data_IF_659410551550
#
_entry.id   IF_659410551550
#
_cell.length_a   1.000
_cell.length_b   1.000
_cell.length_c   1.000
_cell.angle_alpha   90.00
_cell.angle_beta   90.00
_cell.angle_gamma   90.00
#
_symmetry.space_group_name_H-M   'P 1'
#
loop_
_entity.id
_entity.type
_entity.pdbx_description
1 polymer ?
#
# COMPACT_ATOMS: atom_id res chain seq x y z
N UNK A 1 37.47 -16.44 -5.24
CA UNK A 1 36.53 -17.32 -4.55
C UNK A 1 35.27 -15.51 -5.03
N UNK A 2 34.86 -15.53 -5.97
CA UNK A 2 33.74 -14.75 -6.32
C UNK A 2 31.86 -14.74 -5.81
N UNK A 3 32.23 -13.98 -4.72
CA UNK A 3 30.59 -13.91 -3.67
C UNK A 3 29.90 -13.26 -4.89
N UNK A 4 29.06 -14.44 -5.32
CA UNK A 4 28.18 -14.42 -5.99
C UNK A 4 27.04 -13.21 -5.14
N UNK A 5 27.32 -11.46 -5.83
CA UNK A 5 26.06 -11.09 -5.39
C UNK A 5 25.10 -11.54 -6.37
N UNK A 6 24.15 -12.19 -5.19
CA UNK A 6 22.87 -11.93 -5.48
C UNK A 6 22.03 -10.47 -6.00
N UNK A 7 22.68 -10.58 -7.34
CA UNK A 7 21.70 -9.16 -7.72
C UNK A 7 20.22 -9.68 -7.66
N UNK A 8 19.31 -9.37 -6.36
CA UNK A 8 18.47 -9.89 -6.56
C UNK A 8 17.83 -8.38 -7.54
N UNK A 9 17.39 -9.26 -8.76
CA UNK A 9 16.31 -7.83 -9.63
C UNK A 9 15.10 -8.19 -8.81
N UNK A 10 14.40 -7.20 -8.40
CA UNK A 10 12.97 -7.36 -7.91
C UNK A 10 12.09 -7.65 -9.14
N UNK A 11 10.72 -8.62 -8.60
CA UNK A 11 10.44 -9.13 -9.84
C UNK A 11 8.71 -8.65 -9.51
N UNK A 12 7.84 -8.05 -10.20
CA UNK A 12 6.66 -7.75 -9.69
C UNK A 12 5.70 -8.79 -9.68
N UNK A 13 5.08 -9.02 -8.63
CA UNK A 13 4.02 -10.37 -8.61
C UNK A 13 2.72 -9.91 -8.96
N UNK A 14 2.36 -8.79 -8.09
CA UNK A 14 0.99 -8.14 -8.43
C UNK A 14 1.10 -6.52 -8.24
N UNK A 15 0.31 -6.42 -9.72
CA UNK A 15 0.88 -4.98 -10.04
C UNK A 15 -0.80 -4.67 -10.22
N UNK A 16 -1.41 -3.09 -9.68
CA UNK A 16 -2.34 -2.31 -10.11
C UNK A 16 -2.00 -1.05 -10.29
N UNK A 17 -2.20 -0.42 -11.75
CA UNK A 17 -1.42 1.00 -11.98
C UNK A 17 -2.65 1.03 -12.61
N UNK A 18 -3.72 0.77 -13.02
CA UNK A 18 -4.99 1.56 -13.80
C UNK A 18 -5.19 2.75 -12.34
N UNK A 19 -5.31 3.60 -12.63
CA UNK A 19 -5.66 4.89 -11.66
C UNK A 19 -6.88 5.91 -12.21
N UNK A 20 -8.24 6.25 -11.93
CA UNK A 20 -8.86 7.27 -12.50
C UNK A 20 -9.74 8.22 -11.70
N UNK A 21 -9.15 7.55 -10.19
CA UNK A 21 -9.78 8.51 -9.26
C UNK A 21 -8.27 8.66 -8.06
N UNK A 22 -8.77 9.57 -7.85
CA UNK A 22 -7.52 10.07 -6.18
C UNK A 22 -8.09 9.93 -4.82
N UNK A 23 -7.33 8.74 -4.03
CA UNK A 23 -7.34 8.68 -2.49
C UNK A 23 -6.47 9.53 -1.75
N UNK A 24 -6.93 10.57 -0.94
CA UNK A 24 -6.30 11.54 -0.72
C UNK A 24 -6.19 11.01 1.35
N UNK A 25 -4.88 11.14 1.98
CA UNK A 25 -4.78 10.55 2.72
C UNK A 25 -3.76 11.87 3.46
N UNK A 26 -3.54 11.66 5.19
CA UNK A 26 -3.24 12.34 5.43
C UNK A 26 -4.27 14.05 6.25
N UNK A 27 -3.60 14.56 6.50
CA UNK A 27 -3.91 15.60 7.64
C UNK A 27 -4.25 17.01 6.59
N UNK A 28 -5.49 17.18 6.73
CA UNK A 28 -5.93 18.32 6.03
C UNK A 28 -6.22 19.79 7.39
N UNK A 29 -5.17 20.66 6.91
CA UNK A 29 -5.33 21.95 8.15
C UNK A 29 -6.54 22.24 8.83
N UNK A 30 -7.65 22.05 8.26
CA UNK A 30 -9.27 22.76 8.49
C UNK A 30 -9.91 21.38 9.17
N UNK A 31 -9.39 20.30 9.21
CA UNK A 31 -10.09 19.16 9.81
C UNK A 31 -9.07 18.29 10.52
N UNK A 32 -9.43 17.80 11.91
CA UNK A 32 -8.55 17.27 13.01
C UNK A 32 -8.48 15.99 12.94
N UNK A 33 -9.00 14.89 11.88
CA UNK A 33 -8.54 14.01 11.47
C UNK A 33 -7.36 13.55 11.05
N UNK A 34 -6.68 12.32 11.03
CA UNK A 34 -6.16 11.81 10.22
C UNK A 34 -6.63 11.04 9.02
N UNK A 35 -6.99 10.86 7.81
CA UNK A 35 -6.91 9.85 6.79
C UNK A 35 -6.00 8.64 6.88
N UNK A 36 -6.37 7.59 6.73
CA UNK A 36 -5.53 6.81 6.40
C UNK A 36 -5.48 5.37 5.30
N UNK A 37 -5.10 5.15 4.78
CA UNK A 37 -5.72 3.83 3.74
C UNK A 37 -4.96 2.40 3.35
N UNK A 38 -5.55 1.90 3.23
CA UNK A 38 -4.61 0.03 2.89
C UNK A 38 -5.40 -0.28 1.71
N UNK A 39 -4.50 -1.74 1.71
CA UNK A 39 -4.89 -2.42 0.90
C UNK A 39 -4.58 -3.94 0.87
N UNK A 40 -5.64 -4.98 1.10
CA UNK A 40 -5.00 -6.04 1.03
C UNK A 40 -5.23 -7.17 -0.23
N UNK A 41 -4.42 -7.78 0.06
CA UNK A 41 -4.10 -8.96 -1.19
C UNK A 41 -3.79 -10.24 -1.04
N UNK A 42 -4.48 -11.23 -1.93
CA UNK A 42 -4.30 -12.66 -1.72
C UNK A 42 -2.01 -12.51 -3.01
N UNK A 43 -1.31 -12.85 -1.90
CA UNK A 43 -0.08 -13.19 -2.22
C UNK A 43 0.18 -14.31 -3.08
N UNK A 44 -0.14 -13.88 -4.76
CA UNK A 44 0.10 -15.12 -6.09
C UNK A 44 1.68 -15.73 -5.67
N UNK A 45 2.22 -15.77 -5.44
CA UNK A 45 3.72 -16.34 -5.72
C UNK A 45 4.46 -16.27 -4.12
N UNK A 46 5.39 -17.49 -3.68
CA UNK A 46 6.25 -17.28 -2.82
C UNK A 46 7.56 -16.56 -2.56
N UNK A 47 8.32 -16.04 -2.02
CA UNK A 47 9.12 -15.53 -1.90
C UNK A 47 9.64 -14.58 -1.05
N UNK A 48 10.53 -14.09 -0.93
CA UNK A 48 11.06 -12.52 0.33
C UNK A 48 10.66 -11.37 -0.64
N UNK A 49 10.10 -10.53 0.13
CA UNK A 49 9.33 -8.95 -0.08
C UNK A 49 10.63 -8.54 -0.14
N UNK A 50 10.89 -7.20 -1.43
CA UNK A 50 12.12 -6.35 -1.40
C UNK A 50 10.77 -4.96 -1.06
N UNK A 51 9.80 -4.69 -1.78
CA UNK A 51 9.47 -3.69 -1.56
C UNK A 51 7.96 -3.54 -2.20
N UNK A 52 7.20 -2.52 -1.60
CA UNK A 52 5.80 -2.58 -2.16
C UNK A 52 5.55 -0.82 -2.47
N UNK A 53 5.28 -0.80 -3.67
CA UNK A 53 5.02 0.70 -4.11
C UNK A 53 3.96 1.46 -4.26
N UNK A 54 3.35 2.49 -4.39
CA UNK A 54 1.91 2.87 -4.18
C UNK A 54 2.75 4.51 -5.46
N UNK A 55 1.71 4.44 -6.00
CA UNK A 55 1.44 5.58 -6.88
C UNK A 55 0.79 6.80 -6.27
N UNK A 56 1.82 8.20 -6.22
CA UNK A 56 1.48 9.61 -5.70
C UNK A 56 0.89 10.04 -6.82
N UNK A 57 -0.29 10.09 -7.02
CA UNK A 57 -0.77 11.58 -8.04
C UNK A 57 -0.96 12.69 -7.76
N UNK A 58 -1.01 13.35 -6.85
CA UNK A 58 -0.90 14.53 -6.27
C UNK A 58 0.01 14.60 -4.45
N UNK A 59 0.91 15.54 -3.98
CA UNK A 59 1.19 15.53 -2.76
C UNK A 59 1.04 17.48 -2.93
N UNK A 60 -0.19 17.49 -1.92
CA UNK A 60 -0.08 18.75 -1.26
C UNK A 60 0.30 19.44 -0.20
N UNK A 61 0.83 18.63 0.76
CA UNK A 61 1.91 18.81 1.44
C UNK A 61 2.93 17.77 1.81
N UNK A 62 4.42 17.99 1.94
CA UNK A 62 5.29 17.37 2.18
C UNK A 62 5.75 16.73 3.38
N UNK A 63 6.11 15.41 3.65
CA UNK A 63 6.17 14.70 5.18
C UNK A 63 6.55 13.35 4.91
N UNK A 64 6.51 12.71 6.11
CA UNK A 64 6.96 11.22 6.07
C UNK A 64 5.44 10.14 5.76
N UNK A 65 5.39 9.23 4.86
CA UNK A 65 4.68 8.14 4.92
C UNK A 65 5.15 7.23 5.55
N UNK A 66 4.65 6.37 6.59
CA UNK A 66 4.60 5.13 7.14
C UNK A 66 3.82 4.15 6.40
N UNK A 67 4.16 2.94 5.80
CA UNK A 67 3.84 1.71 5.38
C UNK A 67 3.67 0.78 6.47
N UNK A 68 2.98 0.28 7.21
CA UNK A 68 3.08 -1.47 7.89
C UNK A 68 2.18 -2.36 6.94
N UNK A 69 3.05 -3.32 7.19
CA UNK A 69 2.75 -4.92 6.35
C UNK A 69 2.23 -5.85 7.43
N UNK A 70 1.06 -6.65 7.51
CA UNK A 70 0.55 -7.02 7.91
C UNK A 70 0.28 -8.53 7.39
N UNK A 71 -0.28 -9.53 8.55
CA UNK A 71 -1.16 -10.37 7.72
C UNK A 71 -2.64 -10.22 7.87
N UNK A 72 -3.26 -10.54 6.76
CA UNK A 72 -4.68 -10.03 7.48
C UNK A 72 -5.94 -11.56 6.88
N UNK A 73 -6.37 -11.65 8.00
CA UNK A 73 -7.54 -12.74 7.86
C UNK A 73 -8.95 -12.31 7.08
N UNK A 74 -9.22 -12.56 6.00
CA UNK A 74 -10.14 -12.21 5.63
C UNK A 74 -11.60 -12.58 5.51
N UNK A 75 -11.89 -13.28 6.60
CA UNK A 75 -12.65 -14.00 7.00
C UNK A 75 -13.56 -13.18 8.19
N UNK A 76 -12.74 -13.13 9.21
CA UNK A 76 -12.78 -11.90 10.66
C UNK A 76 -12.15 -10.66 10.23
N UNK A 77 -11.89 -9.99 9.02
CA UNK A 77 -11.45 -8.85 8.38
C UNK A 77 -10.36 -8.05 9.87
N UNK A 78 -9.49 -8.94 10.47
CA UNK A 78 -8.79 -9.03 11.37
C UNK A 78 -7.15 -8.70 10.89
N UNK A 79 -6.44 -7.36 11.00
CA UNK A 79 -5.03 -7.04 10.99
C UNK A 79 -4.22 -8.20 12.02
N UNK A 80 -3.20 -8.76 11.35
CA UNK A 80 -2.24 -9.03 12.54
C UNK A 80 -1.78 -7.85 13.39
N UNK A 81 -0.21 -8.57 13.34
CA UNK A 81 0.41 -7.50 14.29
C UNK A 81 1.67 -7.03 13.03
N UNK A 82 1.84 -5.63 13.18
CA UNK A 82 3.39 -5.82 11.68
C UNK A 82 4.41 -6.62 11.73
N UNK A 83 3.94 -6.68 10.36
CA UNK A 83 5.53 -7.86 10.04
C UNK A 83 6.72 -7.03 8.97
N UNK A 84 6.10 -6.05 8.80
CA UNK A 84 7.06 -5.21 8.74
C UNK A 84 6.93 -3.95 8.24
N UNK A 85 7.89 -3.18 8.41
CA UNK A 85 7.45 -1.41 8.12
C UNK A 85 8.47 -0.35 7.22
N UNK A 86 8.19 0.43 7.00
CA UNK A 86 8.96 1.18 5.77
C UNK A 86 8.63 2.56 6.02
N UNK A 87 9.48 3.55 5.58
CA UNK A 87 9.08 5.66 6.24
C UNK A 87 9.52 6.12 4.62
N UNK A 88 9.14 6.55 3.91
CA UNK A 88 9.08 7.30 2.41
C UNK A 88 8.96 8.75 2.85
N UNK A 89 9.62 9.76 2.70
CA UNK A 89 9.51 11.23 2.91
C UNK A 89 9.07 11.80 1.67
N UNK A 90 7.75 12.32 1.18
CA UNK A 90 7.57 12.93 0.16
C UNK A 90 7.56 14.52 0.25
N UNK A 91 7.70 15.08 -1.00
CA UNK A 91 8.18 16.28 -0.95
C UNK A 91 6.45 16.86 -2.17
N UNK A 92 6.22 18.64 -1.66
CA UNK A 92 5.41 19.02 -2.40
C UNK A 92 5.62 18.73 -3.74
N UNK A 93 5.06 18.30 -4.90
CA UNK A 93 5.88 18.39 -6.49
C UNK A 93 5.99 17.08 -6.59
N UNK A 94 6.34 15.77 -5.37
CA UNK A 94 6.51 14.47 -5.89
C UNK A 94 4.90 14.15 -5.82
N UNK A 95 4.51 14.27 -7.86
CA UNK A 95 3.31 13.85 -8.28
C UNK A 95 3.34 13.13 -9.58
N UNK A 96 2.01 12.02 -9.93
CA UNK A 96 2.93 11.11 -11.19
C UNK A 96 3.93 10.61 -10.70
N UNK A 97 4.27 9.64 -9.90
CA UNK A 97 5.25 9.01 -9.37
C UNK A 97 4.82 8.03 -8.30
N UNK A 98 5.83 6.98 -8.40
CA UNK A 98 5.86 5.45 -7.78
C UNK A 98 6.51 6.04 -6.46
N UNK A 99 5.98 5.76 -5.22
CA UNK A 99 6.58 6.02 -4.07
C UNK A 99 7.23 4.50 -3.66
N UNK A 100 7.99 3.97 -3.55
CA UNK A 100 8.83 2.99 -3.27
C UNK A 100 9.43 3.00 -2.00
N UNK A 101 8.54 1.99 -1.11
CA UNK A 101 8.64 1.67 0.34
C UNK A 101 9.68 0.24 0.14
N UNK A 102 11.07 0.23 0.64
CA UNK A 102 11.88 -0.74 0.95
C UNK A 102 11.54 -1.67 1.43
N UNK A 103 10.85 -2.81 2.08
CA UNK A 103 10.63 -3.24 3.40
C UNK A 103 11.65 -4.56 3.85
N UNK A 104 12.15 -4.84 5.34
CA UNK A 104 13.10 -5.63 5.93
C UNK A 104 12.59 -6.92 4.85
N UNK A 105 13.74 -7.84 4.68
CA UNK A 105 13.47 -9.12 4.28
C UNK A 105 12.08 -9.80 5.70
N UNK A 106 11.25 -10.18 4.50
CA UNK A 106 10.01 -10.43 5.19
C UNK A 106 9.42 -11.92 4.32
N UNK A 107 9.61 -13.39 4.44
CA UNK A 107 9.03 -14.32 3.72
C UNK A 107 7.11 -14.13 3.37
N UNK A 108 7.26 -13.87 2.13
CA UNK A 108 5.60 -14.19 2.08
C UNK A 108 5.11 -15.21 0.76
N UNK A 109 4.15 -15.92 1.66
CA UNK A 109 3.64 -17.20 1.29
C UNK A 109 2.32 -17.31 0.61
N UNK A 110 2.38 -17.92 -1.00
CA UNK A 110 1.32 -18.11 -1.70
C UNK A 110 0.28 -18.65 -1.12
N UNK A 111 -0.76 -17.73 -1.80
CA UNK A 111 -2.18 -18.13 -1.30
C UNK A 111 -2.66 -17.64 0.04
N UNK A 112 -1.70 -17.02 1.15
CA UNK A 112 -1.45 -15.84 1.94
C UNK A 112 -2.14 -14.63 1.49
N UNK A 113 -3.06 -14.21 2.83
CA UNK A 113 -3.39 -12.46 2.48
C UNK A 113 -2.87 -12.13 3.23
N UNK A 114 -2.04 -10.46 3.16
CA UNK A 114 -1.55 -9.80 3.41
C UNK A 114 -2.54 -8.33 3.37
N UNK A 115 -2.26 -6.98 4.19
CA UNK A 115 -2.48 -6.24 3.94
C UNK A 115 -1.56 -4.88 4.42
N UNK A 116 -1.34 -4.33 3.97
CA UNK A 116 -0.63 -3.08 3.80
C UNK A 116 -1.56 -1.67 4.31
N UNK A 117 -1.20 -0.65 5.24
CA UNK A 117 -1.45 0.24 5.77
C UNK A 117 -0.59 1.37 5.48
N UNK A 118 -1.37 3.02 5.04
CA UNK A 118 -0.39 3.89 4.82
C UNK A 118 -0.82 5.43 5.79
N UNK A 119 -0.21 5.73 6.52
CA UNK A 119 -0.63 6.41 7.65
C UNK A 119 0.88 7.40 7.72
N UNK A 120 0.07 8.95 7.63
CA UNK A 120 1.24 10.52 7.54
C UNK A 120 0.09 11.75 8.55
N UNK A 121 1.08 12.31 9.08
CA UNK A 121 0.27 13.31 10.36
C UNK A 121 0.99 14.12 9.41
N UNK A 122 1.58 14.63 8.75
CA UNK A 122 2.62 15.75 8.10
C UNK A 122 1.72 16.07 6.89
N UNK A 123 2.09 14.98 6.21
CA UNK A 123 1.76 14.90 4.76
C UNK A 123 0.11 14.92 4.61
N UNK A 124 0.53 15.74 2.77
CA UNK A 124 -1.18 15.46 2.58
C UNK A 124 -1.07 14.69 1.21
N UNK A 125 -1.11 13.76 0.99
CA UNK A 125 -1.16 12.94 -0.47
C UNK A 125 -1.99 12.38 -0.86
N UNK A 126 -2.05 12.58 -2.44
CA UNK A 126 -3.54 11.68 -3.39
C UNK A 126 -2.72 10.70 -3.97
N UNK A 127 -3.36 9.72 -3.37
CA UNK A 127 -3.27 8.41 -3.85
C UNK A 127 -3.87 7.60 -5.14
N UNK A 128 -2.80 7.71 -5.96
CA UNK A 128 -3.36 6.59 -7.33
C UNK A 128 -4.42 5.65 -6.59
N UNK A 129 -5.75 5.61 -7.04
CA UNK A 129 -6.88 5.02 -7.17
C UNK A 129 -7.63 4.32 -8.19
N UNK A 130 -8.03 2.90 -8.63
CA UNK A 130 -8.82 2.65 -9.36
C UNK A 130 -9.99 2.35 -9.20
N UNK A 131 -11.24 2.79 -9.50
CA UNK A 131 -12.61 2.54 -8.92
C UNK A 131 -13.18 1.89 -10.77
N UNK A 132 -13.35 0.43 -10.66
CA UNK A 132 -14.17 -0.53 -11.80
C UNK A 132 -15.85 -0.11 -12.34
N UNK A 133 -16.47 0.77 -11.60
CA UNK A 133 -17.79 0.98 -12.26
C UNK A 133 -18.62 0.59 -11.65
N UNK A 134 -18.53 -0.78 -10.73
CA UNK A 134 -19.76 -1.63 -10.46
C UNK A 134 -19.77 -2.52 -11.17
N UNK A 135 -19.08 -2.71 -12.04
CA UNK A 135 -19.53 -4.01 -13.21
C UNK A 135 -18.50 -5.09 -12.12
N UNK A 136 -17.34 -5.12 -11.94
CA UNK A 136 -16.37 -6.20 -11.86
C UNK A 136 -15.84 -5.83 -10.20
N UNK A 137 -15.77 -6.48 -9.23
CA UNK A 137 -14.87 -6.36 -7.95
C UNK A 137 -13.63 -6.70 -8.50
N UNK A 138 -12.63 -5.97 -7.52
CA UNK A 138 -10.85 -6.63 -8.02
C UNK A 138 -11.29 -7.70 -7.15
N UNK A 139 -10.33 -8.87 -7.04
CA UNK A 139 -10.40 -10.06 -7.17
C UNK A 139 -9.26 -10.76 -6.06
N UNK A 140 -8.13 -9.78 -6.36
CA UNK A 140 -6.59 -9.70 -5.70
C UNK A 140 -7.09 -9.62 -4.69
N UNK A 141 -7.86 -8.32 -3.71
CA UNK A 141 -8.27 -8.00 -2.33
C UNK A 141 -8.92 -7.03 -2.32
N UNK A 142 -9.15 -6.23 -1.40
CA UNK A 142 -9.83 -5.17 -0.93
C UNK A 142 -9.15 -4.00 -0.54
N UNK A 143 -9.72 -2.71 -1.08
CA UNK A 143 -9.09 -1.28 -0.15
C UNK A 143 -9.91 -0.87 0.98
N UNK A 144 -8.86 -0.42 1.91
CA UNK A 144 -9.42 -0.25 3.38
C UNK A 144 -8.95 1.26 2.98
N UNK A 145 -10.25 2.08 4.23
CA UNK A 145 -10.32 3.13 3.95
C UNK A 145 -10.14 3.53 5.65
N UNK A 146 -9.71 4.07 6.49
CA UNK A 146 -9.94 4.46 7.96
C UNK A 146 -9.43 6.09 8.00
N UNK A 147 -9.71 6.41 9.36
CA UNK A 147 -9.33 7.46 10.36
C UNK A 147 -9.10 7.57 11.55
N UNK A 148 -8.31 8.27 12.26
CA UNK A 148 -8.25 8.50 13.34
C UNK A 148 -9.41 8.44 14.74
N UNK A 149 -10.26 8.79 13.89
CA UNK A 149 -11.52 8.82 14.83
C UNK A 149 -11.93 6.98 14.55
N UNK A 150 -11.94 6.38 13.34
CA UNK A 150 -12.29 5.07 13.19
C UNK A 150 -11.78 4.34 12.46
N UNK A 151 -11.02 3.73 13.44
CA UNK A 151 -9.82 2.86 13.09
C UNK A 151 -10.01 1.32 12.58
N UNK A 152 -11.17 1.01 13.31
CA UNK A 152 -11.42 0.10 11.95
C UNK A 152 -11.83 0.22 10.39
N UNK A 153 -12.36 1.17 9.94
CA UNK A 153 -12.63 1.98 8.62
C UNK A 153 -13.46 0.82 7.97
N UNK A 154 -13.60 0.88 6.63
CA UNK A 154 -14.51 0.25 5.67
C UNK A 154 -13.73 -0.76 4.51
N UNK A 155 -13.99 -1.40 3.92
CA UNK A 155 -13.60 -2.64 2.96
C UNK A 155 -14.11 -2.11 1.45
N UNK A 156 -13.89 -1.81 0.50
CA UNK A 156 -14.10 -1.46 -1.16
C UNK A 156 -14.10 -2.73 -1.91
N UNK A 157 -14.42 -3.36 -2.23
CA UNK A 157 -14.39 -4.39 -3.47
C UNK A 157 -14.08 -4.00 -4.71
N UNK A 158 -14.69 -2.95 -5.09
CA UNK A 158 -14.65 -2.31 -6.57
C UNK A 158 -13.79 -0.93 -6.21
N UNK A 159 -13.17 -0.29 -5.33
CA UNK A 159 -11.67 -0.13 -5.18
C UNK A 159 -11.07 -0.63 -5.34
N UNK A 160 -9.74 -0.13 -6.06
CA UNK A 160 -8.48 -0.82 -5.43
C UNK A 160 -6.85 1.08 -5.75
N UNK A 161 -6.45 1.15 -4.43
CA UNK A 161 -5.03 1.57 -4.68
C UNK A 161 -4.31 1.07 -6.13
N UNK A 162 -3.43 2.03 -6.52
CA UNK A 162 -2.68 1.80 -7.23
C UNK A 162 -1.50 1.54 -6.88
N UNK A 163 -1.27 -0.37 -6.91
CA UNK A 163 0.03 -0.59 -6.13
C UNK A 163 1.22 -1.72 -6.89
N UNK A 164 2.21 -1.98 -6.55
CA UNK A 164 2.79 -3.13 -7.18
C UNK A 164 3.30 -3.42 -5.54
N UNK A 165 3.42 -4.98 -5.88
CA UNK A 165 4.16 -6.11 -4.67
C UNK A 165 5.48 -6.68 -5.32
N UNK A 166 6.42 -6.38 -4.90
CA UNK A 166 7.89 -7.30 -6.00
C UNK A 166 8.57 -7.83 -4.65
N UNK A 167 8.65 -9.23 -5.07
CA UNK A 167 9.40 -10.11 -4.87
C UNK A 167 10.79 -9.87 -5.33
N UNK A 168 11.84 -10.47 -4.39
CA UNK A 168 13.54 -11.02 -4.88
C UNK A 168 13.08 -11.57 -5.97
N UNK A 169 14.04 -11.92 -6.92
CA UNK A 169 14.15 -12.97 -7.88
C UNK A 169 14.96 -14.44 -7.04
#
# INVERSE_FOLDING_TARGET
>A
MQTMKNSSHPRPVLSQSQNNTTLWIGHLKTDPTDHFAGQTFTCPAEGQLDNIQLYSAAVQYGGEVVLSLHEFDPETKKWGPAIGSSTVKVHKGDHAKWMRFGLPPVQLRQGVTYGFRLMTHEALVGLGEAASGNKHPFTFGHEWNGDSLNQTGHYYSYFSLAFKVELCA
#
